data_IF_638766739764
#
_entry.id   IF_638766739764
#
_cell.length_a   1.000
_cell.length_b   1.000
_cell.length_c   1.000
_cell.angle_alpha   90.00
_cell.angle_beta   90.00
_cell.angle_gamma   90.00
#
_symmetry.space_group_name_H-M   'P 1'
#
loop_
_entity.id
_entity.type
_entity.pdbx_description
1 polymer ?
#
# COMPACT_ATOMS: atom_id res chain seq x y z
N UNK A 1 35.26 53.07 26.87
CA UNK A 1 35.70 52.07 26.46
C UNK A 1 34.22 51.82 26.01
N UNK A 2 34.05 52.30 24.22
CA UNK A 2 32.75 52.18 23.78
C UNK A 2 32.49 50.61 23.79
N UNK A 3 30.92 50.22 23.72
CA UNK A 3 30.37 49.34 24.01
C UNK A 3 30.41 48.90 22.47
N UNK A 4 30.83 47.94 21.94
CA UNK A 4 30.93 46.99 21.34
C UNK A 4 29.88 46.49 20.42
N UNK A 5 28.71 47.00 20.16
CA UNK A 5 27.56 46.15 19.69
C UNK A 5 27.49 46.64 18.67
N UNK A 6 28.22 46.15 17.39
CA UNK A 6 28.57 46.70 16.23
C UNK A 6 28.02 45.62 15.27
N UNK A 7 26.48 45.38 14.17
CA UNK A 7 25.71 44.49 13.87
C UNK A 7 26.88 43.48 12.79
N UNK A 8 27.05 42.85 13.48
CA UNK A 8 28.25 41.92 12.33
C UNK A 8 27.45 41.26 10.87
N UNK A 9 28.10 42.22 9.76
CA UNK A 9 27.59 42.22 8.64
C UNK A 9 27.91 40.85 8.12
N UNK A 10 27.06 39.85 8.41
CA UNK A 10 27.08 38.53 7.64
C UNK A 10 26.44 38.43 6.93
N UNK A 11 27.32 37.83 5.60
CA UNK A 11 26.74 37.68 4.11
C UNK A 11 26.33 36.42 4.21
N UNK A 12 25.04 35.62 3.70
CA UNK A 12 24.22 34.76 3.60
C UNK A 12 24.60 34.20 2.41
N UNK A 13 24.98 34.57 1.24
CA UNK A 13 24.93 34.01 -0.16
C UNK A 13 26.80 33.43 0.10
N UNK A 14 27.56 33.59 1.12
CA UNK A 14 28.46 31.83 0.72
C UNK A 14 28.24 30.95 1.60
N UNK A 15 28.36 30.19 0.41
CA UNK A 15 27.65 28.56 0.36
C UNK A 15 29.27 27.61 0.19
N UNK A 16 30.33 27.53 -0.27
CA UNK A 16 31.32 27.22 -1.23
C UNK A 16 32.68 27.35 -0.10
N UNK A 17 33.49 26.70 0.60
CA UNK A 17 34.31 26.51 1.32
C UNK A 17 35.26 27.73 0.89
N UNK A 18 35.85 28.20 -0.63
CA UNK A 18 36.28 29.41 -0.56
C UNK A 18 35.92 30.69 -0.13
N UNK A 19 34.29 30.98 -0.75
CA UNK A 19 33.87 31.73 0.00
C UNK A 19 33.71 32.09 1.57
N UNK A 20 33.03 30.86 2.10
CA UNK A 20 32.95 30.92 3.49
C UNK A 20 34.49 30.98 4.38
N UNK A 21 35.41 30.76 3.75
CA UNK A 21 36.71 30.92 4.07
C UNK A 21 37.34 32.89 4.08
N UNK A 22 37.14 32.73 3.15
CA UNK A 22 37.59 34.77 2.27
C UNK A 22 36.38 35.44 3.50
N UNK A 23 35.25 35.39 3.69
CA UNK A 23 34.31 35.48 5.34
C UNK A 23 34.85 35.68 6.31
N UNK A 24 35.44 34.53 6.39
CA UNK A 24 35.97 34.37 8.18
C UNK A 24 37.43 35.07 8.28
N UNK A 25 38.10 35.14 7.48
CA UNK A 25 39.15 35.68 6.86
C UNK A 25 39.31 37.78 7.58
N UNK A 26 38.06 38.02 5.92
CA UNK A 26 37.09 39.17 6.54
C UNK A 26 36.59 40.01 7.96
N UNK A 27 36.05 38.75 8.49
CA UNK A 27 35.61 38.50 9.61
C UNK A 27 36.70 38.84 11.17
N UNK A 28 37.74 37.86 10.75
CA UNK A 28 38.94 38.12 11.88
C UNK A 28 39.55 39.09 11.49
N UNK A 29 39.63 40.15 10.51
CA UNK A 29 40.55 41.02 9.68
C UNK A 29 39.85 42.23 10.69
N UNK A 30 38.64 41.96 10.29
CA UNK A 30 37.77 43.41 11.78
C UNK A 30 37.11 43.58 12.73
N UNK A 31 37.37 42.16 13.33
CA UNK A 31 37.23 42.34 14.86
C UNK A 31 38.19 41.85 16.01
N UNK A 32 39.11 41.33 15.52
CA UNK A 32 40.69 40.84 16.41
C UNK A 32 41.70 41.48 15.53
N UNK A 33 41.83 42.82 14.45
CA UNK A 33 43.22 43.23 14.08
C UNK A 33 44.03 42.94 15.27
N UNK A 34 44.26 43.13 16.14
CA UNK A 34 45.34 43.58 17.29
C UNK A 34 45.51 42.38 17.64
N UNK A 35 45.43 40.95 17.65
CA UNK A 35 45.46 40.26 18.06
C UNK A 35 45.82 38.85 17.04
N UNK A 36 45.58 39.01 15.94
CA UNK A 36 45.43 38.02 14.75
C UNK A 36 45.79 39.31 13.36
N UNK A 37 47.29 39.26 13.15
CA UNK A 37 47.95 39.65 11.69
C UNK A 37 48.38 39.46 11.24
N UNK A 38 48.78 37.58 11.15
CA UNK A 38 49.27 36.84 10.12
C UNK A 38 47.93 35.93 9.62
N UNK A 39 47.87 36.24 8.37
CA UNK A 39 47.10 35.56 7.87
C UNK A 39 47.65 34.83 6.12
N UNK A 40 48.98 34.33 6.52
CA UNK A 40 49.50 33.00 5.41
C UNK A 40 49.05 32.12 5.84
N UNK A 41 49.22 30.99 4.67
CA UNK A 41 48.49 30.09 4.18
C UNK A 41 49.21 28.47 5.45
N UNK A 42 50.29 29.38 5.74
CA UNK A 42 51.50 27.83 6.66
C UNK A 42 51.03 28.57 7.91
N UNK A 43 50.51 29.45 8.47
CA UNK A 43 49.63 29.35 9.99
C UNK A 43 49.01 28.55 11.06
N UNK A 44 49.04 27.89 12.03
CA UNK A 44 47.87 27.49 13.09
C UNK A 44 46.64 28.07 13.05
N UNK A 45 46.47 29.29 12.66
CA UNK A 45 45.06 30.40 12.32
C UNK A 45 44.52 30.36 10.80
N UNK A 46 45.39 29.78 10.18
CA UNK A 46 45.02 29.33 8.50
C UNK A 46 44.05 27.76 8.70
N UNK A 47 45.05 26.94 9.81
CA UNK A 47 44.52 25.71 9.44
C UNK A 47 43.28 25.91 10.28
N UNK A 48 42.81 26.56 11.59
CA UNK A 48 41.87 26.92 11.92
C UNK A 48 40.43 27.22 11.36
N UNK A 49 40.83 28.14 10.61
CA UNK A 49 39.81 28.93 9.50
C UNK A 49 39.68 27.55 8.44
N UNK A 50 40.35 27.20 7.68
CA UNK A 50 39.70 25.91 7.10
C UNK A 50 39.40 24.99 7.77
N UNK A 51 39.35 24.33 8.78
CA UNK A 51 38.97 23.72 9.82
C UNK A 51 37.39 24.01 9.87
N UNK A 52 37.07 24.95 10.16
CA UNK A 52 35.98 25.75 10.46
C UNK A 52 35.12 25.96 9.39
N UNK A 53 35.76 26.33 8.02
CA UNK A 53 35.36 26.81 6.90
C UNK A 53 34.74 25.47 6.40
N UNK A 54 35.43 24.38 6.54
CA UNK A 54 35.10 22.48 6.05
C UNK A 54 34.08 22.21 6.49
N UNK A 55 33.94 22.29 7.96
CA UNK A 55 32.44 22.19 8.56
C UNK A 55 31.59 22.80 7.99
N UNK A 56 31.70 24.50 8.31
CA UNK A 56 30.68 25.53 7.47
C UNK A 56 29.70 24.45 5.88
N UNK A 57 31.15 24.12 5.46
CA UNK A 57 30.60 23.74 3.70
C UNK A 57 29.55 22.36 4.17
N UNK A 58 29.95 21.51 4.52
CA UNK A 58 29.33 20.15 5.05
C UNK A 58 27.96 20.41 5.43
N UNK A 59 28.12 21.45 6.79
CA UNK A 59 26.71 21.46 7.07
C UNK A 59 25.99 22.42 6.01
N UNK A 60 26.19 23.37 5.73
CA UNK A 60 25.72 23.95 4.40
C UNK A 60 25.34 22.71 3.29
N UNK A 61 25.61 22.29 3.33
CA UNK A 61 25.21 21.47 1.85
C UNK A 61 23.64 20.62 2.90
N UNK A 62 24.21 19.89 4.12
CA UNK A 62 23.11 19.05 4.90
C UNK A 62 22.11 19.85 5.34
N UNK A 63 21.84 20.97 5.63
CA UNK A 63 20.63 21.99 5.01
C UNK A 63 20.16 22.41 4.58
N UNK A 64 20.63 22.45 3.37
CA UNK A 64 20.18 22.61 1.89
C UNK A 64 19.33 21.15 1.84
N UNK A 65 19.94 20.03 1.59
CA UNK A 65 19.21 18.62 1.17
C UNK A 65 18.14 18.55 2.00
N UNK A 66 18.26 18.52 3.64
CA UNK A 66 17.38 18.22 4.35
C UNK A 66 16.13 19.64 4.04
N UNK A 67 16.39 20.69 3.15
CA UNK A 67 15.12 22.03 3.64
C UNK A 67 14.68 21.33 1.78
N UNK A 68 15.58 20.52 1.04
CA UNK A 68 14.97 20.43 -0.05
C UNK A 68 14.01 18.75 -0.08
N UNK A 69 14.68 17.95 0.93
CA UNK A 69 13.65 16.92 0.89
C UNK A 69 12.37 17.50 2.00
N UNK A 70 12.23 18.35 2.54
CA UNK A 70 11.57 18.78 3.10
C UNK A 70 9.92 19.14 2.58
N UNK A 71 9.75 19.40 1.42
CA UNK A 71 9.02 19.65 0.30
C UNK A 71 8.62 18.61 -0.54
N UNK A 72 7.60 18.03 -0.66
CA UNK A 72 7.15 17.12 -1.49
C UNK A 72 7.65 17.33 -3.36
N UNK A 73 7.77 18.41 -3.82
CA UNK A 73 8.19 19.18 -4.88
C UNK A 73 9.70 19.79 -4.93
N UNK A 74 10.35 19.34 -4.20
CA UNK A 74 12.02 19.45 -3.57
C UNK A 74 12.30 18.48 -3.90
N UNK A 75 12.36 17.57 -2.61
CA UNK A 75 12.00 16.01 -2.61
C UNK A 75 13.01 15.34 -3.25
N UNK A 76 14.22 14.31 -3.43
CA UNK A 76 14.76 13.72 -4.34
C UNK A 76 14.15 12.50 -4.15
N UNK A 77 14.73 12.32 -2.79
CA UNK A 77 14.64 11.06 -2.14
C UNK A 77 13.53 10.10 -2.63
N UNK A 78 13.38 8.61 -2.92
CA UNK A 78 12.02 7.86 -2.98
C UNK A 78 11.27 8.08 -1.90
N UNK A 79 12.10 7.59 -0.85
CA UNK A 79 11.20 7.48 0.55
C UNK A 79 10.88 8.65 0.87
N UNK A 80 11.25 9.50 0.82
CA UNK A 80 10.51 10.82 1.70
C UNK A 80 9.28 11.77 0.40
N UNK A 81 9.85 11.07 -0.78
CA UNK A 81 8.58 11.44 -1.62
C UNK A 81 7.10 10.40 -1.48
N UNK A 82 7.32 9.67 -1.21
CA UNK A 82 6.64 8.36 -0.52
C UNK A 82 5.68 8.85 0.92
N UNK A 83 6.74 9.52 1.82
CA UNK A 83 5.82 9.82 3.03
C UNK A 83 4.99 10.91 2.99
N UNK A 84 5.93 11.79 1.97
CA UNK A 84 4.53 13.01 1.93
C UNK A 84 3.48 12.83 0.72
N UNK A 85 3.49 11.99 0.19
CA UNK A 85 2.60 11.07 -0.72
C UNK A 85 1.13 10.96 0.44
N UNK A 86 1.91 9.90 1.31
CA UNK A 86 1.08 9.41 2.73
C UNK A 86 0.75 10.35 3.70
N UNK A 87 0.99 11.94 3.94
CA UNK A 87 0.87 12.31 4.52
C UNK A 87 -0.55 13.14 3.53
N UNK A 88 -0.61 13.07 2.62
CA UNK A 88 -1.39 14.02 1.56
C UNK A 88 -2.94 12.57 1.44
N UNK A 89 -3.09 11.67 1.97
CA UNK A 89 -3.59 10.39 1.94
C UNK A 89 -3.54 9.38 0.72
N UNK A 90 -2.22 10.05 -0.33
CA UNK A 90 -1.70 8.75 -1.30
C UNK A 90 -1.26 7.54 -0.85
N UNK A 91 -2.11 6.26 -1.20
CA UNK A 91 -1.81 5.19 -0.99
C UNK A 91 -0.49 4.29 -1.77
N UNK A 92 0.50 4.47 -1.25
CA UNK A 92 1.38 3.26 -2.35
C UNK A 92 1.35 2.14 -2.58
N UNK A 93 1.10 1.35 -3.90
CA UNK A 93 1.11 0.47 -3.70
C UNK A 93 2.39 -0.46 -4.61
N UNK A 94 3.20 -1.38 -4.00
CA UNK A 94 4.86 -1.31 -4.57
C UNK A 94 4.55 -2.79 -5.90
N UNK A 95 3.49 -3.24 -5.19
CA UNK A 95 2.92 -4.89 -6.21
C UNK A 95 1.07 -4.68 -6.87
N UNK A 96 1.01 -4.62 -7.96
CA UNK A 96 -0.29 -5.04 -8.39
C UNK A 96 -0.80 -6.42 -8.84
N UNK A 97 -1.84 -6.60 -8.14
CA UNK A 97 -2.64 -7.74 -8.87
C UNK A 97 -2.83 -7.69 -10.04
N UNK A 98 -3.08 -8.54 -11.31
CA UNK A 98 -3.29 -8.82 -12.63
C UNK A 98 -4.56 -9.26 -12.24
N UNK A 99 -6.08 -8.65 -13.05
CA UNK A 99 -7.54 -9.14 -13.13
C UNK A 99 -7.99 -10.26 -14.31
N UNK A 100 -8.56 -10.45 -14.41
CA UNK A 100 -8.90 -11.60 -14.97
C UNK A 100 -10.89 -12.37 -15.44
N UNK A 101 -10.95 -12.62 -16.17
CA UNK A 101 -12.56 -13.38 -16.66
C UNK A 101 -12.15 -14.42 -16.63
N UNK A 102 -12.91 -15.27 -15.90
CA UNK A 102 -12.30 -16.77 -16.74
C UNK A 102 -14.09 -17.60 -16.85
N UNK A 103 -14.56 -17.82 -17.69
CA UNK A 103 -15.68 -18.72 -18.16
C UNK A 103 -15.60 -20.26 -17.87
N UNK A 104 -16.25 -20.48 -16.59
CA UNK A 104 -16.48 -21.85 -16.49
C UNK A 104 -17.44 -22.78 -17.13
N UNK A 105 -17.50 -24.24 -17.40
CA UNK A 105 -18.44 -24.78 -17.34
C UNK A 105 -18.58 -25.83 -16.64
N UNK A 106 -19.73 -26.38 -16.05
CA UNK A 106 -20.15 -27.07 -15.97
C UNK A 106 -20.96 -28.74 -16.41
N UNK A 107 -21.05 -29.52 -16.21
CA UNK A 107 -21.92 -30.61 -16.33
C UNK A 107 -22.82 -31.57 -15.61
N UNK A 108 -24.11 -31.18 -16.07
CA UNK A 108 -25.11 -31.40 -15.09
C UNK A 108 -26.36 -32.21 -15.53
N UNK A 109 -26.44 -33.27 -14.93
CA UNK A 109 -27.52 -34.69 -15.27
C UNK A 109 -28.74 -33.54 -15.22
N UNK A 110 -29.32 -34.59 -16.02
CA UNK A 110 -31.50 -34.36 -16.81
C UNK A 110 -32.05 -34.17 -15.38
N UNK A 111 -33.33 -33.49 -15.27
CA UNK A 111 -33.87 -34.26 -14.32
C UNK A 111 -34.82 -35.00 -14.60
N UNK A 112 -35.36 -35.40 -13.85
CA UNK A 112 -36.57 -36.52 -13.66
C UNK A 112 -37.62 -36.85 -14.29
N UNK A 113 -37.76 -35.15 -15.36
CA UNK A 113 -38.82 -34.68 -15.71
C UNK A 113 -38.32 -34.71 -17.41
N UNK A 114 -37.36 -34.84 -17.56
CA UNK A 114 -36.06 -34.41 -19.02
C UNK A 114 -36.13 -33.59 -19.73
N UNK A 115 -36.96 -32.19 -19.31
CA UNK A 115 -37.24 -31.15 -19.46
C UNK A 115 -35.97 -29.87 -19.26
N UNK A 116 -34.89 -30.29 -18.71
CA UNK A 116 -33.86 -29.41 -18.22
C UNK A 116 -33.03 -29.43 -17.60
N UNK A 117 -31.64 -29.29 -17.03
CA UNK A 117 -30.49 -29.52 -16.28
C UNK A 117 -31.45 -29.79 -14.89
N UNK A 118 -31.45 -30.97 -14.12
CA UNK A 118 -31.08 -30.99 -12.41
C UNK A 118 -30.19 -30.06 -11.60
N UNK A 119 -31.23 -29.20 -10.81
CA UNK A 119 -30.55 -27.94 -9.86
C UNK A 119 -29.84 -28.54 -9.01
N UNK A 120 -30.36 -29.48 -8.52
CA UNK A 120 -30.14 -30.05 -6.75
C UNK A 120 -28.27 -30.56 -7.47
N UNK A 121 -27.63 -31.02 -8.82
CA UNK A 121 -26.68 -31.04 -9.09
C UNK A 121 -25.54 -29.57 -9.30
N UNK A 122 -25.97 -28.96 -9.39
CA UNK A 122 -25.33 -27.46 -9.69
C UNK A 122 -24.52 -27.52 -8.16
N UNK A 123 -23.41 -27.05 -8.57
CA UNK A 123 -22.65 -26.73 -6.91
C UNK A 123 -22.41 -24.80 -7.37
N UNK A 124 -22.12 -25.19 -6.05
CA UNK A 124 -21.56 -23.30 -6.19
C UNK A 124 -19.65 -23.80 -5.61
N UNK A 125 -19.02 -22.57 -6.56
CA UNK A 125 -17.69 -22.83 -6.48
C UNK A 125 -17.45 -21.30 -5.59
N UNK A 126 -16.50 -22.31 -4.25
CA UNK A 126 -16.42 -20.90 -3.61
C UNK A 126 -15.12 -19.74 -4.09
N UNK A 127 -15.21 -18.76 -3.43
CA UNK A 127 -14.10 -17.78 -3.86
C UNK A 127 -12.58 -18.21 -2.80
N UNK A 128 -11.25 -17.65 -3.26
CA UNK A 128 -10.35 -18.45 -2.80
C UNK A 128 -9.98 -20.41 -3.81
N UNK A 129 -10.76 -20.34 -4.98
CA UNK A 129 -10.49 -21.78 -5.75
C UNK A 129 -9.82 -20.90 -6.63
N UNK A 130 -8.49 -21.56 -7.03
CA UNK A 130 -7.53 -21.45 -7.88
C UNK A 130 -7.23 -22.07 -9.10
N UNK A 131 -7.00 -21.93 -10.02
CA UNK A 131 -6.66 -21.81 -11.53
C UNK A 131 -5.40 -22.02 -11.88
N UNK A 132 -4.42 -22.82 -12.75
CA UNK A 132 -3.26 -22.86 -13.13
C UNK A 132 -3.62 -22.20 -14.76
N UNK A 133 -2.53 -21.38 -14.87
CA UNK A 133 -2.73 -20.95 -16.43
C UNK A 133 -1.05 -22.12 -16.75
N UNK A 134 -1.45 -22.88 -17.78
CA UNK A 134 0.09 -23.78 -18.42
C UNK A 134 1.35 -22.84 -18.31
N UNK A 135 1.44 -21.50 -18.26
CA UNK A 135 3.02 -20.77 -18.16
C UNK A 135 3.05 -21.24 -15.82
N UNK A 136 2.16 -21.45 -15.67
CA UNK A 136 2.31 -21.86 -14.15
C UNK A 136 1.97 -20.30 -13.20
N UNK A 137 1.17 -19.30 -14.29
CA UNK A 137 0.73 -18.56 -13.36
C UNK A 137 -0.40 -18.99 -12.56
N UNK A 138 -0.95 -18.65 -11.24
CA UNK A 138 -2.03 -19.32 -10.22
C UNK A 138 -2.86 -17.85 -10.53
N UNK A 139 -4.29 -18.07 -10.74
CA UNK A 139 -5.03 -16.86 -10.26
C UNK A 139 -6.05 -17.46 -9.19
N UNK A 140 -6.51 -17.15 -8.67
CA UNK A 140 -7.99 -17.00 -7.52
C UNK A 140 -9.25 -16.72 -7.18
N UNK A 141 -9.83 -17.25 -7.54
CA UNK A 141 -11.62 -16.71 -7.51
C UNK A 141 -12.11 -15.56 -6.54
N UNK A 142 -12.64 -14.39 -6.87
CA UNK A 142 -12.47 -13.37 -6.11
C UNK A 142 -14.00 -13.60 -5.19
N UNK A 143 -14.95 -14.26 -5.82
CA UNK A 143 -16.38 -13.98 -5.23
C UNK A 143 -16.69 -15.30 -5.65
N UNK A 144 -17.67 -16.22 -5.13
CA UNK A 144 -18.15 -17.13 -5.31
C UNK A 144 -19.04 -16.71 -6.43
N UNK A 145 -19.45 -18.75 -7.47
CA UNK A 145 -19.84 -18.57 -8.56
C UNK A 145 -20.98 -19.25 -8.64
N UNK A 146 -22.54 -18.85 -8.52
CA UNK A 146 -23.53 -20.40 -8.41
C UNK A 146 -23.83 -20.87 -9.82
N UNK A 147 -23.60 -21.98 -9.87
CA UNK A 147 -23.95 -22.52 -11.08
C UNK A 147 -25.79 -22.66 -11.22
N UNK A 148 -26.31 -22.43 -9.98
CA UNK A 148 -27.63 -23.02 -10.25
C UNK A 148 -28.49 -22.06 -10.08
N UNK A 149 -28.16 -20.49 -10.34
CA UNK A 149 -28.73 -19.30 -10.80
C UNK A 149 -29.48 -19.18 -12.26
N UNK A 150 -30.74 -18.94 -12.10
CA UNK A 150 -31.62 -18.99 -13.30
C UNK A 150 -31.12 -18.20 -14.60
N UNK A 151 -30.26 -17.41 -14.26
CA UNK A 151 -29.98 -16.32 -15.53
C UNK A 151 -28.72 -16.71 -15.98
N UNK A 152 -28.01 -17.81 -16.00
CA UNK A 152 -27.10 -18.20 -16.33
C UNK A 152 -27.44 -19.24 -17.74
N UNK A 153 -26.30 -18.93 -18.62
CA UNK A 153 -26.78 -19.92 -19.83
C UNK A 153 -26.45 -21.55 -19.88
N UNK A 154 -27.96 -22.24 -19.97
CA UNK A 154 -27.59 -23.74 -19.92
C UNK A 154 -27.70 -24.21 -21.45
N UNK A 155 -26.74 -24.98 -22.08
CA UNK A 155 -26.73 -25.55 -23.02
C UNK A 155 -27.02 -27.28 -22.79
N UNK A 156 -27.57 -27.73 -24.08
CA UNK A 156 -27.08 -29.32 -24.21
C UNK A 156 -25.93 -29.83 -24.19
N UNK A 157 -25.18 -30.45 -23.66
CA UNK A 157 -24.05 -30.87 -23.62
C UNK A 157 -24.11 -32.33 -24.22
N UNK A 158 -24.38 -33.67 -23.96
CA UNK A 158 -24.53 -34.79 -24.12
C UNK A 158 -25.95 -35.49 -24.33
N UNK A 159 -26.85 -35.81 -25.70
CA UNK A 159 -27.66 -36.56 -25.64
C UNK A 159 -27.24 -37.80 -25.95
N UNK A 160 -28.33 -38.69 -25.70
CA UNK A 160 -28.35 -40.16 -26.28
C UNK A 160 -28.56 -41.01 -27.40
N UNK A 161 -27.76 -41.30 -27.91
CA UNK A 161 -27.80 -41.48 -29.52
C UNK A 161 -28.28 -42.20 -30.28
N UNK A 162 -29.56 -43.37 -29.22
CA UNK A 162 -30.91 -43.77 -29.66
C UNK A 162 -32.19 -42.76 -29.63
N UNK A 163 -31.89 -42.44 -28.68
CA UNK A 163 -33.72 -41.69 -28.60
C UNK A 163 -33.48 -40.30 -28.84
N UNK A 164 -32.47 -39.29 -28.89
CA UNK A 164 -32.50 -38.13 -29.30
C UNK A 164 -32.40 -37.02 -27.65
N UNK A 165 -32.69 -37.56 -26.66
CA UNK A 165 -32.85 -37.32 -24.94
C UNK A 165 -31.63 -36.49 -24.98
N UNK A 166 -31.89 -35.08 -24.29
CA UNK A 166 -30.48 -34.82 -23.67
C UNK A 166 -30.26 -35.53 -22.59
N UNK A 167 -28.93 -36.27 -22.01
CA UNK A 167 -28.90 -36.49 -20.61
C UNK A 167 -28.31 -35.77 -19.85
N UNK A 168 -27.36 -34.65 -20.45
CA UNK A 168 -26.57 -33.91 -20.08
C UNK A 168 -26.67 -32.72 -20.23
N UNK A 169 -26.92 -31.56 -19.64
CA UNK A 169 -27.01 -30.34 -19.92
C UNK A 169 -25.43 -29.38 -19.04
N UNK A 170 -25.13 -28.39 -20.27
CA UNK A 170 -23.97 -27.31 -20.00
C UNK A 170 -23.93 -26.23 -19.19
N UNK A 171 -23.95 -25.36 -17.92
CA UNK A 171 -23.89 -24.86 -17.88
C UNK A 171 -23.16 -23.83 -17.38
N UNK A 172 -22.57 -22.70 -18.45
CA UNK A 172 -21.94 -21.83 -18.59
C UNK A 172 -22.40 -20.60 -17.59
N UNK A 173 -21.01 -19.75 -16.37
CA UNK A 173 -20.89 -18.96 -16.04
C UNK A 173 -19.79 -17.85 -16.15
N UNK A 174 -19.95 -17.17 -15.40
CA UNK A 174 -18.33 -16.16 -15.54
C UNK A 174 -18.06 -16.00 -13.94
N UNK A 175 -16.50 -16.20 -13.72
CA UNK A 175 -16.22 -15.73 -12.74
C UNK A 175 -14.93 -14.72 -13.15
N UNK A 176 -14.54 -13.67 -12.20
CA UNK A 176 -13.54 -12.76 -11.74
C UNK A 176 -12.23 -13.74 -10.99
N UNK A 177 -11.06 -12.95 -11.63
CA UNK A 177 -10.06 -14.06 -11.11
C UNK A 177 -9.10 -13.04 -10.65
N UNK A 178 -8.43 -13.01 -9.80
CA UNK A 178 -7.18 -11.86 -9.26
C UNK A 178 -5.53 -13.33 -9.25
N UNK A 179 -4.52 -12.49 -9.58
CA UNK A 179 -3.24 -12.71 -10.14
C UNK A 179 -2.85 -12.99 -8.63
N UNK A 180 -2.95 -14.35 -8.28
CA UNK A 180 -1.68 -14.74 -6.85
C UNK A 180 -2.69 -16.05 -6.19
N UNK A 181 -2.54 -16.48 -5.00
CA UNK A 181 -2.57 -17.36 -4.15
C UNK A 181 -2.97 -16.90 -2.78
N UNK A 182 -3.76 -17.39 -1.69
CA UNK A 182 -4.00 -16.86 -0.66
C UNK A 182 -3.20 -17.53 0.16
N UNK A 183 -2.36 -17.03 0.89
CA UNK A 183 -1.45 -17.51 2.19
C UNK A 183 -1.93 -16.83 3.39
N UNK A 184 -1.48 -18.26 4.40
CA UNK A 184 -2.26 -17.97 5.95
C UNK A 184 -1.01 -17.26 6.40
N UNK A 185 -0.35 -16.60 7.31
CA UNK A 185 0.53 -16.93 8.22
C UNK A 185 0.25 -16.35 9.68
N UNK A 186 0.70 -17.31 10.92
CA UNK A 186 0.61 -17.14 11.97
C UNK A 186 1.64 -16.42 12.61
N UNK A 187 1.33 -15.28 13.44
CA UNK A 187 2.13 -14.78 14.28
C UNK A 187 1.95 -14.75 15.65
N UNK A 188 2.94 -15.29 16.89
CA UNK A 188 2.99 -15.37 17.99
C UNK A 188 3.51 -13.90 18.63
N UNK A 189 1.92 -13.12 19.48
CA UNK A 189 2.30 -12.25 19.62
C UNK A 189 2.81 -11.97 21.68
N UNK A 190 3.64 -12.02 22.24
CA UNK A 190 4.10 -11.88 23.35
C UNK A 190 2.84 -10.72 24.49
N UNK A 191 3.83 -10.24 25.34
CA UNK A 191 3.40 -9.15 26.26
C UNK A 191 2.61 -8.06 25.35
N UNK A 192 1.59 -7.66 26.20
CA UNK A 192 0.72 -6.24 25.64
C UNK A 192 1.72 -5.20 25.42
N UNK A 193 1.93 -4.71 24.21
CA UNK A 193 3.48 -3.75 23.80
C UNK A 193 2.01 -2.74 22.50
N UNK A 194 2.14 -1.16 23.37
CA UNK A 194 1.81 -0.05 23.12
C UNK A 194 1.96 -0.44 21.24
N UNK A 195 1.28 -0.31 19.94
CA UNK A 195 1.24 -0.33 18.55
C UNK A 195 2.45 -1.02 18.27
N UNK A 196 2.41 -2.27 18.60
CA UNK A 196 2.89 -3.27 17.94
C UNK A 196 3.32 -3.65 16.70
N UNK A 197 4.55 -3.78 15.96
CA UNK A 197 4.42 -4.06 13.95
C UNK A 197 4.82 -5.38 13.92
N UNK A 198 4.14 -6.04 12.91
CA UNK A 198 4.52 -7.18 12.66
C UNK A 198 4.56 -7.23 11.01
N UNK A 199 6.25 -7.44 11.31
CA UNK A 199 6.15 -8.15 9.43
C UNK A 199 5.97 -9.48 9.14
N UNK A 200 5.36 -8.92 7.82
CA UNK A 200 5.29 -10.47 6.73
C UNK A 200 5.75 -10.68 6.05
N UNK A 201 7.17 -11.28 6.41
CA UNK A 201 8.70 -11.88 5.66
C UNK A 201 8.26 -12.33 3.84
N UNK A 202 7.38 -11.81 3.70
CA UNK A 202 6.50 -12.38 1.93
C UNK A 202 7.02 -10.86 1.10
N UNK A 203 8.02 -11.04 -0.23
CA UNK A 203 8.31 -9.89 -1.10
C UNK A 203 6.80 -9.51 -2.04
N UNK A 204 6.25 -10.63 -2.32
CA UNK A 204 5.02 -10.82 -3.21
C UNK A 204 3.84 -10.51 -2.71
N UNK A 205 3.66 -9.78 -1.35
CA UNK A 205 2.16 -9.22 -0.74
C UNK A 205 1.07 -8.51 -1.25
N UNK A 206 0.47 -8.26 -2.07
CA UNK A 206 -0.52 -7.66 -3.07
C UNK A 206 -1.81 -7.05 -1.75
N UNK A 207 -2.20 -7.63 -1.04
CA UNK A 207 -3.11 -7.27 -0.01
C UNK A 207 -2.86 -8.41 1.00
N UNK A 208 -3.56 -7.77 2.35
CA UNK A 208 -4.16 -8.42 3.37
C UNK A 208 -5.71 -8.75 3.64
N UNK A 209 -6.03 -9.85 3.20
CA UNK A 209 -7.41 -10.19 2.68
C UNK A 209 -8.45 -10.18 4.15
N UNK A 210 -7.49 -10.90 5.71
CA UNK A 210 -8.03 -11.18 6.86
C UNK A 210 -7.18 -10.91 7.53
N UNK A 211 -7.61 -10.90 8.81
CA UNK A 211 -6.45 -11.18 10.00
C UNK A 211 -7.67 -11.47 11.36
N UNK A 212 -7.26 -12.46 11.63
CA UNK A 212 -8.06 -13.73 13.15
C UNK A 212 -7.11 -13.29 14.04
N UNK A 213 -7.49 -13.54 15.49
CA UNK A 213 -7.20 -13.73 16.36
C UNK A 213 -7.36 -14.87 16.71
N UNK A 214 -6.64 -15.94 17.74
CA UNK A 214 -7.00 -17.12 18.16
C UNK A 214 -8.11 -17.41 18.15
N UNK A 215 -9.18 -16.70 19.39
CA UNK A 215 -10.79 -16.20 19.59
C UNK A 215 -11.46 -16.07 18.57
N UNK A 216 -11.06 -15.97 16.83
CA UNK A 216 -12.01 -15.82 16.22
C UNK A 216 -12.40 -14.49 15.81
N UNK A 217 -11.73 -13.69 16.75
CA UNK A 217 -11.93 -11.71 16.40
C UNK A 217 -11.03 -11.50 15.11
N UNK A 218 -12.21 -10.72 14.58
CA UNK A 218 -11.42 -10.46 13.44
C UNK A 218 -10.72 -8.79 13.73
N UNK A 219 -9.35 -8.28 12.67
CA UNK A 219 -9.62 -6.94 12.72
C UNK A 219 -9.05 -6.33 11.78
N UNK A 220 -9.86 -5.19 11.67
CA UNK A 220 -10.15 -4.22 10.46
C UNK A 220 -8.93 -3.31 9.63
N UNK A 221 -8.83 -2.94 8.53
CA UNK A 221 -7.92 -2.15 7.93
C UNK A 221 -8.24 -0.73 7.99
N UNK A 222 -7.53 -0.04 8.41
CA UNK A 222 -8.30 1.71 8.61
C UNK A 222 -7.11 2.27 8.39
N UNK A 223 -7.70 3.39 7.77
CA UNK A 223 -6.39 4.78 7.03
C UNK A 223 -5.29 4.74 8.22
N UNK A 224 -6.31 5.10 9.36
CA UNK A 224 -5.36 5.64 10.68
C UNK A 224 -6.06 4.77 12.19
N UNK A 225 -5.23 4.82 13.16
CA UNK A 225 -5.16 4.23 13.66
C UNK A 225 -6.80 4.95 14.65
N UNK A 226 -6.98 6.03 14.84
CA UNK A 226 -7.93 6.93 15.13
C UNK A 226 -9.44 6.66 15.15
N UNK A 227 -9.27 6.07 13.78
CA UNK A 227 -10.28 5.91 12.85
C UNK A 227 -11.68 4.65 13.69
N UNK A 228 -12.16 5.01 13.93
CA UNK A 228 -12.84 4.21 14.99
C UNK A 228 -14.56 3.59 13.91
N UNK A 229 -14.96 3.93 12.94
CA UNK A 229 -15.55 3.07 12.24
C UNK A 229 -15.53 3.46 10.95
N UNK A 230 -16.05 2.01 10.09
CA UNK A 230 -15.68 1.33 8.54
C UNK A 230 -17.14 1.38 8.29
N UNK A 231 -17.53 1.29 6.91
CA UNK A 231 -19.00 1.12 6.22
C UNK A 231 -18.94 -0.17 5.67
N UNK A 232 -20.15 -0.90 6.31
CA UNK A 232 -19.58 -1.96 5.39
C UNK A 232 -21.17 -1.98 4.67
N UNK A 233 -21.00 -3.15 3.52
CA UNK A 233 -22.30 -3.31 2.72
C UNK A 233 -23.06 -4.46 3.34
N UNK A 234 -24.28 -4.23 4.12
CA UNK A 234 -25.29 -5.13 4.34
C UNK A 234 -26.16 -5.55 3.38
N UNK A 235 -27.10 -6.81 2.88
CA UNK A 235 -27.64 -7.01 2.43
C UNK A 235 -29.36 -6.09 2.41
N UNK A 236 -29.92 -5.95 1.84
CA UNK A 236 -31.20 -5.03 1.44
C UNK A 236 -32.15 -6.45 2.05
N UNK A 237 -32.51 -6.43 2.65
CA UNK A 237 -33.92 -7.76 3.34
C UNK A 237 -35.08 -6.75 2.62
N UNK A 238 -35.35 -5.93 2.13
CA UNK A 238 -36.43 -4.72 2.16
C UNK A 238 -37.10 -5.52 0.83
N UNK A 239 -38.07 -6.40 0.67
CA UNK A 239 -38.62 -7.28 -0.95
C UNK A 239 -38.82 -6.04 -1.80
N UNK A 240 -39.52 -5.06 -1.58
CA UNK A 240 -39.50 -3.73 -2.63
C UNK A 240 -38.50 -2.82 -3.16
N UNK A 241 -37.21 -3.03 -2.63
CA UNK A 241 -36.16 -2.07 -2.71
C UNK A 241 -35.07 -2.59 -3.03
N UNK A 242 -34.94 -3.92 -2.48
CA UNK A 242 -33.71 -4.96 -2.82
C UNK A 242 -33.07 -5.24 -4.12
N UNK A 243 -34.29 -5.11 -5.40
CA UNK A 243 -33.67 -5.38 -7.23
C UNK A 243 -33.53 -3.64 -7.05
N UNK A 244 -33.76 -2.83 -6.79
CA UNK A 244 -33.07 -1.44 -7.10
C UNK A 244 -31.44 -0.91 -6.62
N UNK A 245 -31.57 -1.77 -5.03
CA UNK A 245 -30.50 -1.30 -4.28
C UNK A 245 -30.04 -2.86 -2.88
N UNK A 246 -29.23 -3.45 -3.72
CA UNK A 246 -29.02 -4.76 -3.28
C UNK A 246 -28.73 -4.95 -1.91
N UNK A 247 -27.61 -3.98 -1.65
CA UNK A 247 -26.84 -3.54 -0.21
C UNK A 247 -26.55 -2.28 0.24
N UNK A 248 -26.87 -2.22 1.66
CA UNK A 248 -27.22 -0.65 2.13
C UNK A 248 -26.00 -0.31 3.25
N UNK A 249 -25.80 0.61 2.88
CA UNK A 249 -24.31 0.76 3.40
C UNK A 249 -24.25 1.35 5.00
N UNK A 250 -23.55 0.69 5.80
CA UNK A 250 -24.24 0.81 7.24
C UNK A 250 -22.65 1.30 7.63
N UNK A 251 -22.30 2.41 8.70
CA UNK A 251 -21.37 2.16 9.94
C UNK A 251 -21.45 1.10 10.69
N UNK A 252 -20.02 0.98 10.41
CA UNK A 252 -19.77 -0.41 11.68
C UNK A 252 -18.83 0.01 12.62
N UNK A 253 -19.01 0.23 13.95
CA UNK A 253 -17.52 0.26 15.31
C UNK A 253 -16.63 -0.72 14.96
N UNK A 254 -15.66 -0.48 14.54
CA UNK A 254 -14.06 -1.21 14.42
C UNK A 254 -13.24 -1.22 15.73
N UNK A 255 -13.55 -1.55 16.93
CA UNK A 255 -12.34 -1.86 18.03
C UNK A 255 -11.23 -2.31 17.14
N UNK A 256 -11.13 -3.03 16.94
CA UNK A 256 -9.39 -3.82 16.57
C UNK A 256 -9.79 -3.79 15.06
N UNK A 257 -8.38 -2.73 14.54
CA UNK A 257 -7.48 -2.05 13.94
C UNK A 257 -6.43 -2.45 13.56
N UNK A 258 -6.09 -2.27 12.41
CA UNK A 258 -4.81 -2.56 11.58
C UNK A 258 -4.55 -1.78 10.78
N UNK A 259 -3.27 -1.22 10.53
CA UNK A 259 -3.05 0.48 9.60
C UNK A 259 -1.79 -0.45 8.69
N UNK A 260 -2.37 -0.92 7.30
CA UNK A 260 -0.84 -1.51 6.98
C UNK A 260 0.29 -0.36 5.99
N UNK A 261 1.40 -0.90 6.35
CA UNK A 261 2.59 0.43 5.92
C UNK A 261 3.36 -0.85 5.12
#
# INVERSE_FOLDING_TARGET
MPDKRENVNINYLSRDFSSIKSQLIEHAKRYYPDTFRDFSDAGFGALMLDAVSYIGYVLSFYLDYQTNESFLSTAIEYNNVLKHGEAVGFKYDNIRATYGQVTLYIKVPVNSSNTGPDISYAPKLRAGSTFSSTNGSIFTLLSDVDFSDPNNQVVVATTNASTGVPVDYAIRTYGQVVSGELREATFEIGDFQKFSRVTVEDSNVTEIVSVFDTTGRQYYEVEHLSQNTIYIPVNNNDATTNIQAPTIIKPFIVPRRFVRK
#
